data_IF_594502746766
#
_entry.id   IF_594502746766
#
_cell.length_a   1.000
_cell.length_b   1.000
_cell.length_c   1.000
_cell.angle_alpha   90.00
_cell.angle_beta   90.00
_cell.angle_gamma   90.00
#
_symmetry.space_group_name_H-M   'P 1'
#
loop_
_entity.id
_entity.type
_entity.pdbx_description
1 polymer ?
#
# COMPACT_ATOMS: atom_id res chain seq x y z
N UNK A 1 -9.91 19.90 11.16
CA UNK A 1 -10.70 19.40 12.10
C UNK A 1 -11.55 18.49 11.49
N UNK A 2 -11.91 17.19 12.14
CA UNK A 2 -13.44 16.91 11.70
C UNK A 2 -14.36 16.80 12.79
N UNK A 3 -15.75 16.93 12.25
CA UNK A 3 -17.33 17.08 13.65
C UNK A 3 -18.35 16.43 12.57
N UNK A 4 -18.93 15.62 13.83
CA UNK A 4 -20.30 15.17 13.77
C UNK A 4 -21.40 16.25 13.42
N UNK A 5 -22.22 15.81 12.61
CA UNK A 5 -23.42 16.54 12.54
C UNK A 5 -24.55 16.44 13.06
N UNK A 6 -25.02 17.06 14.13
CA UNK A 6 -26.12 16.72 14.82
C UNK A 6 -27.26 18.04 14.76
N UNK A 7 -27.26 18.69 13.68
CA UNK A 7 -28.77 19.02 13.50
C UNK A 7 -29.27 18.10 13.03
N UNK A 8 -30.21 18.85 12.23
CA UNK A 8 -31.66 18.14 11.30
C UNK A 8 -30.93 18.25 10.24
N UNK A 9 -31.37 16.74 9.36
CA UNK A 9 -31.01 16.90 7.98
C UNK A 9 -31.63 17.94 7.01
N UNK A 10 -30.40 18.33 6.49
CA UNK A 10 -30.79 19.51 5.30
C UNK A 10 -30.31 19.21 4.18
N UNK A 11 -30.77 18.77 3.18
CA UNK A 11 -30.58 18.20 2.17
C UNK A 11 -30.24 19.50 1.10
N UNK A 12 -31.05 20.34 1.20
CA UNK A 12 -30.32 21.31 0.49
C UNK A 12 -28.58 21.71 0.31
N UNK A 13 -28.28 21.51 1.83
CA UNK A 13 -26.92 22.06 1.94
C UNK A 13 -25.98 20.36 2.18
N UNK A 14 -26.65 19.08 1.42
CA UNK A 14 -25.78 17.51 1.81
C UNK A 14 -25.64 17.22 3.20
N UNK A 15 -25.94 18.08 4.31
CA UNK A 15 -25.80 18.05 5.57
C UNK A 15 -26.90 16.45 6.06
N UNK A 16 -26.27 15.64 6.46
CA UNK A 16 -27.30 14.56 7.15
C UNK A 16 -26.52 14.29 8.76
N UNK A 17 -27.74 14.27 9.10
CA UNK A 17 -27.43 13.80 11.10
C UNK A 17 -26.52 13.07 11.01
N UNK A 18 -26.11 12.83 11.84
CA UNK A 18 -24.87 11.62 12.67
C UNK A 18 -23.78 11.59 11.59
N UNK A 19 -23.83 11.93 10.55
CA UNK A 19 -22.32 11.78 9.50
C UNK A 19 -21.60 12.70 9.80
N UNK A 20 -20.46 12.10 9.42
CA UNK A 20 -19.42 12.81 10.23
C UNK A 20 -18.62 13.82 8.76
N UNK A 21 -18.12 14.93 9.00
CA UNK A 21 -17.74 16.16 8.01
C UNK A 21 -16.29 16.62 8.36
N UNK A 22 -15.30 16.67 7.65
CA UNK A 22 -14.07 17.66 7.19
C UNK A 22 -14.38 19.36 7.23
N UNK A 23 -14.25 19.93 8.29
CA UNK A 23 -14.62 21.63 8.57
C UNK A 23 -13.21 22.19 8.21
N UNK A 24 -13.72 22.91 7.61
CA UNK A 24 -13.03 24.45 7.05
C UNK A 24 -12.86 25.15 7.94
N UNK A 25 -11.79 26.26 8.70
CA UNK A 25 -11.66 27.19 9.02
C UNK A 25 -11.76 28.56 8.09
N UNK A 26 -12.60 29.47 8.34
CA UNK A 26 -12.71 30.60 7.80
C UNK A 26 -12.29 31.99 8.68
N UNK A 27 -11.82 33.17 8.14
CA UNK A 27 -11.10 34.20 8.49
C UNK A 27 -11.54 34.57 9.92
N UNK A 28 -12.81 34.37 10.48
CA UNK A 28 -13.14 34.70 11.37
C UNK A 28 -13.67 33.81 12.43
N UNK A 29 -12.79 32.44 12.48
CA UNK A 29 -12.82 31.65 13.43
C UNK A 29 -14.13 30.45 13.50
N UNK A 30 -14.87 31.02 12.13
CA UNK A 30 -16.28 30.29 11.99
C UNK A 30 -16.14 28.49 10.95
N UNK A 31 -16.28 27.75 11.12
CA UNK A 31 -16.16 26.97 10.84
C UNK A 31 -17.58 26.35 9.43
N UNK A 32 -17.28 25.38 8.37
CA UNK A 32 -17.95 25.19 7.36
C UNK A 32 -18.11 23.99 6.82
N UNK A 33 -18.84 23.62 6.95
CA UNK A 33 -18.92 22.05 5.99
C UNK A 33 -19.84 22.09 4.58
N UNK A 34 -18.86 21.56 3.46
CA UNK A 34 -19.06 21.81 2.39
C UNK A 34 -19.48 23.51 1.75
N UNK A 35 -18.52 24.26 2.55
CA UNK A 35 -18.80 25.32 2.12
C UNK A 35 -20.14 26.43 2.94
N UNK A 36 -20.95 25.42 3.65
CA UNK A 36 -21.82 26.23 4.51
C UNK A 36 -21.70 26.17 5.90
N UNK A 37 -21.50 27.66 6.91
CA UNK A 37 -21.43 28.10 7.30
C UNK A 37 -21.98 27.18 8.44
N UNK A 38 -21.48 26.47 9.67
CA UNK A 38 -22.35 25.80 10.87
C UNK A 38 -22.18 26.44 12.10
N UNK A 39 -23.83 26.32 12.69
CA UNK A 39 -23.37 27.02 14.21
C UNK A 39 -22.36 25.95 15.04
N UNK A 40 -22.44 26.19 15.91
CA UNK A 40 -21.40 25.10 17.03
C UNK A 40 -22.32 24.26 17.67
N UNK A 41 -23.74 24.57 18.37
CA UNK A 41 -24.60 24.08 18.28
C UNK A 41 -25.01 22.32 17.81
N UNK A 42 -24.67 22.57 16.32
CA UNK A 42 -25.34 21.79 15.05
C UNK A 42 -24.14 21.21 15.29
N UNK A 43 -22.82 20.81 15.98
CA UNK A 43 -21.74 19.94 15.23
C UNK A 43 -21.11 19.76 16.71
N UNK A 44 -20.05 18.42 16.93
CA UNK A 44 -19.52 17.63 17.77
C UNK A 44 -18.47 17.05 17.19
N UNK A 45 -17.21 18.07 17.84
CA UNK A 45 -16.10 17.98 17.61
C UNK A 45 -15.77 15.79 17.75
N UNK A 46 -15.19 15.27 16.71
CA UNK A 46 -14.76 13.69 16.50
C UNK A 46 -13.37 14.13 16.12
N UNK A 47 -12.89 13.27 17.21
CA UNK A 47 -11.08 12.68 16.90
C UNK A 47 -10.82 11.58 16.13
N UNK A 48 -10.84 11.45 14.85
CA UNK A 48 -10.24 9.94 14.11
C UNK A 48 -9.23 9.45 15.01
N UNK A 49 -9.14 8.33 14.80
CA UNK A 49 -8.32 7.49 15.00
C UNK A 49 -6.96 7.79 14.05
N UNK A 50 -5.94 8.62 14.76
CA UNK A 50 -4.57 8.58 14.12
C UNK A 50 -4.52 8.05 12.68
N UNK A 51 -4.47 6.84 12.26
CA UNK A 51 -4.51 5.74 11.73
C UNK A 51 -5.42 5.77 10.81
N UNK A 52 -6.63 6.51 10.67
CA UNK A 52 -7.31 6.82 9.99
C UNK A 52 -7.16 6.23 8.24
N UNK A 53 -6.62 6.95 7.96
CA UNK A 53 -5.92 6.87 6.34
C UNK A 53 -5.59 5.67 5.90
N UNK A 54 -4.08 5.16 6.87
CA UNK A 54 -3.91 4.02 6.80
C UNK A 54 -4.69 3.02 6.96
N UNK A 55 -5.83 2.86 7.55
CA UNK A 55 -6.67 1.84 8.33
C UNK A 55 -7.55 1.76 6.48
N UNK A 56 -8.27 2.71 6.28
CA UNK A 56 -8.66 2.83 4.62
C UNK A 56 -7.43 2.26 3.37
N UNK A 57 -6.41 2.82 3.31
CA UNK A 57 -5.48 2.53 2.54
C UNK A 57 -5.28 0.67 2.78
N UNK A 58 -5.14 0.14 4.17
CA UNK A 58 -5.11 -1.13 4.22
C UNK A 58 -5.90 -2.22 4.08
N UNK A 59 -6.71 -1.86 4.02
CA UNK A 59 -8.21 -2.31 3.29
C UNK A 59 -8.48 -2.38 2.13
N UNK A 60 -8.04 -1.51 1.40
CA UNK A 60 -7.86 -1.38 0.04
C UNK A 60 -7.10 -2.38 -0.78
N UNK A 61 -5.55 -2.31 0.08
CA UNK A 61 -5.20 -3.26 -0.31
C UNK A 61 -5.05 -4.78 0.45
N UNK A 62 -5.97 -4.91 1.18
CA UNK A 62 -6.99 -6.52 1.65
C UNK A 62 -7.59 -6.80 0.66
N UNK A 63 -8.34 -5.94 -0.12
CA UNK A 63 -8.72 -6.45 -1.40
C UNK A 63 -8.35 -7.11 -2.33
N UNK A 64 -6.91 -6.67 -3.03
CA UNK A 64 -6.18 -7.16 -3.79
C UNK A 64 -5.61 -8.10 -3.65
N UNK A 65 -4.78 -7.99 -2.50
CA UNK A 65 -3.51 -8.86 -1.76
C UNK A 65 -4.21 -9.48 -0.53
N UNK A 66 -3.66 -11.09 -0.21
CA UNK A 66 -4.00 -11.27 1.17
C UNK A 66 -2.74 -10.82 2.05
N UNK A 67 -1.68 -9.97 1.96
CA UNK A 67 -0.46 -9.92 2.66
C UNK A 67 -0.08 -8.70 2.49
N UNK A 68 -1.32 -7.71 2.93
CA UNK A 68 -1.40 -6.02 2.69
C UNK A 68 -0.09 -5.61 3.29
N UNK A 69 0.04 -6.05 4.70
CA UNK A 69 0.71 -5.12 5.35
C UNK A 69 2.26 -4.70 5.22
N UNK A 70 2.78 -5.53 4.18
CA UNK A 70 3.88 -5.68 3.32
C UNK A 70 4.55 -4.64 2.73
N UNK A 71 3.02 -3.40 2.73
CA UNK A 71 3.17 -2.46 1.89
C UNK A 71 3.70 -1.29 3.03
N UNK A 72 3.31 -1.46 4.44
CA UNK A 72 3.76 -1.00 5.70
C UNK A 72 4.81 -0.89 6.26
N UNK A 73 5.18 0.46 6.80
CA UNK A 73 6.60 0.48 7.88
C UNK A 73 5.78 0.80 9.00
N UNK A 74 6.54 0.49 9.91
CA UNK A 74 6.07 1.65 11.55
C UNK A 74 7.42 1.36 12.04
N UNK A 75 7.41 2.39 12.61
CA UNK A 75 8.99 2.69 14.13
C UNK A 75 8.06 2.90 15.66
N UNK A 76 8.48 3.17 16.36
CA UNK A 76 7.69 3.73 17.84
C UNK A 76 8.73 4.88 18.37
N UNK A 77 9.58 5.44 17.75
CA UNK A 77 9.56 7.07 18.15
C UNK A 77 10.15 7.46 17.09
N UNK A 78 10.34 8.91 16.72
CA UNK A 78 10.85 9.55 15.23
C UNK A 78 12.42 9.45 14.89
N UNK A 79 13.38 9.07 16.25
CA UNK A 79 14.27 8.81 16.65
C UNK A 79 14.68 7.36 15.47
N UNK A 80 13.65 6.61 15.67
CA UNK A 80 13.82 5.01 15.02
C UNK A 80 13.63 5.21 14.01
N UNK A 81 14.38 3.89 13.06
CA UNK A 81 14.53 3.58 12.15
C UNK A 81 13.23 3.23 11.68
N UNK A 82 12.49 3.03 10.43
CA UNK A 82 11.08 2.20 9.79
C UNK A 82 11.40 1.48 9.92
N UNK A 83 10.88 0.05 10.30
CA UNK A 83 10.91 -1.12 10.50
C UNK A 83 10.04 -1.74 9.50
N UNK A 84 9.86 -3.09 8.91
CA UNK A 84 8.78 -3.37 7.13
C UNK A 84 7.90 -4.27 8.65
N UNK A 85 6.70 -4.15 8.40
CA UNK A 85 5.74 -4.64 8.87
C UNK A 85 5.71 -6.55 8.50
N UNK A 86 5.47 -7.13 9.12
CA UNK A 86 5.84 -8.85 8.59
C UNK A 86 4.18 -9.94 8.58
N UNK A 87 3.59 -8.90 9.59
CA UNK A 87 2.49 -10.17 9.77
C UNK A 87 1.40 -8.52 9.61
N UNK A 88 0.01 -8.91 10.13
CA UNK A 88 -1.66 -8.17 9.61
C UNK A 88 -1.08 -7.04 10.70
N UNK A 89 -1.51 -6.01 10.31
CA UNK A 89 -1.32 -4.85 11.48
C UNK A 89 -2.35 -4.64 12.77
N UNK A 90 -1.88 -4.04 13.78
CA UNK A 90 -2.70 -3.88 15.05
C UNK A 90 -2.10 -2.03 15.20
N UNK A 91 -3.21 -1.40 14.57
CA UNK A 91 -2.57 0.33 14.83
C UNK A 91 -2.85 0.88 15.82
N UNK A 92 -1.31 0.53 16.54
CA UNK A 92 -1.49 0.94 18.10
C UNK A 92 -1.32 2.37 17.94
N UNK A 93 -1.96 3.34 18.88
CA UNK A 93 -1.37 4.51 19.01
C UNK A 93 -0.29 5.10 18.91
N UNK A 94 0.39 4.44 19.79
CA UNK A 94 2.06 4.68 20.35
C UNK A 94 3.29 4.17 18.89
N UNK A 95 2.37 3.65 17.93
CA UNK A 95 3.27 3.72 16.71
C UNK A 95 3.13 4.24 15.76
N UNK A 96 3.89 4.88 15.15
CA UNK A 96 3.75 5.60 13.61
C UNK A 96 3.62 4.75 12.96
N UNK A 97 2.60 4.92 12.03
CA UNK A 97 2.99 3.72 10.54
C UNK A 97 3.01 4.94 9.27
N UNK A 98 3.14 4.10 8.37
CA UNK A 98 3.50 4.65 6.71
C UNK A 98 3.15 3.43 6.10
N UNK A 99 2.71 4.10 4.51
CA UNK A 99 3.31 3.30 3.69
C UNK A 99 4.58 3.49 3.32
N UNK A 100 5.06 2.25 2.72
CA UNK A 100 6.40 2.21 2.12
C UNK A 100 6.82 3.19 1.05
N UNK A 101 7.68 4.00 0.59
CA UNK A 101 7.51 4.98 -0.25
C UNK A 101 8.14 4.16 -1.67
N UNK A 102 8.52 2.60 -1.87
CA UNK A 102 8.35 1.97 -2.89
C UNK A 102 8.41 0.32 -2.69
N UNK A 103 6.90 -0.04 -2.53
CA UNK A 103 6.45 -1.01 -1.92
C UNK A 103 6.93 -2.32 -2.99
N UNK A 104 6.30 -2.29 -4.12
CA UNK A 104 6.54 -2.54 -5.56
C UNK A 104 8.29 -2.85 -5.98
N UNK A 105 9.09 -2.92 -4.91
CA UNK A 105 10.80 -2.30 -5.32
C UNK A 105 11.39 -2.97 -4.47
N UNK A 106 12.18 -3.82 -4.81
CA UNK A 106 13.57 -4.56 -3.84
C UNK A 106 14.75 -4.31 -4.45
N UNK A 107 15.64 -4.21 -3.26
CA UNK A 107 16.97 -3.94 -3.91
C UNK A 107 17.80 -5.17 -4.21
N UNK A 108 18.46 -5.02 -4.84
CA UNK A 108 19.76 -6.18 -5.51
C UNK A 108 20.70 -5.53 -5.77
N UNK A 109 21.81 -5.51 -4.73
CA UNK A 109 22.88 -4.91 -4.90
C UNK A 109 22.67 -2.95 -5.28
N UNK A 110 22.74 -1.98 -5.98
CA UNK A 110 22.66 -1.00 -6.17
C UNK A 110 21.38 -0.89 -7.04
N UNK A 111 20.65 -2.39 -7.72
CA UNK A 111 19.87 -1.90 -8.57
C UNK A 111 18.21 -2.04 -7.81
N UNK A 112 17.31 -1.37 -8.12
CA UNK A 112 15.94 -1.34 -7.83
C UNK A 112 15.17 -2.38 -8.60
N UNK A 113 14.82 -3.13 -8.38
CA UNK A 113 13.88 -4.31 -8.63
C UNK A 113 12.37 -4.72 -8.66
N UNK A 114 11.71 -4.69 -9.40
CA UNK A 114 10.13 -5.02 -9.16
C UNK A 114 10.52 -6.31 -8.40
N UNK A 115 9.28 -6.21 -7.64
CA UNK A 115 9.24 -7.26 -6.71
C UNK A 115 8.29 -8.46 -7.59
N UNK A 116 8.83 -9.87 -7.55
CA UNK A 116 8.73 -10.80 -8.00
C UNK A 116 7.61 -11.31 -7.58
N UNK A 117 6.73 -12.43 -8.33
CA UNK A 117 5.56 -12.84 -7.93
C UNK A 117 6.23 -13.90 -6.50
N UNK A 118 5.19 -13.72 -5.40
CA UNK A 118 5.20 -14.65 -4.48
C UNK A 118 4.17 -15.95 -4.47
N UNK A 119 3.05 -15.78 -4.88
CA UNK A 119 1.75 -16.66 -5.61
C UNK A 119 2.29 -17.53 -6.78
N UNK A 120 1.55 -18.60 -6.60
CA UNK A 120 1.60 -19.44 -8.53
C UNK A 120 0.35 -18.39 -8.75
N UNK A 121 1.10 -18.35 -10.30
CA UNK A 121 -0.20 -17.75 -11.54
C UNK A 121 -0.83 -18.58 -11.44
N UNK A 122 -2.29 -18.40 -12.32
CA UNK A 122 -3.04 -19.73 -13.19
C UNK A 122 -2.40 -20.58 -14.06
N UNK A 123 -2.72 -21.68 -14.06
CA UNK A 123 -2.31 -22.57 -15.04
C UNK A 123 -2.23 -22.43 -16.23
N UNK A 124 -1.14 -22.19 -17.12
CA UNK A 124 -0.99 -21.83 -18.51
C UNK A 124 -0.81 -19.98 -18.74
N UNK A 125 -0.52 -19.73 -17.89
CA UNK A 125 -0.26 -18.11 -17.42
C UNK A 125 1.49 -18.38 -18.07
N UNK A 126 1.66 -17.54 -19.08
CA UNK A 126 2.91 -17.01 -19.47
C UNK A 126 3.52 -16.26 -18.17
N UNK A 127 4.73 -16.40 -18.00
CA UNK A 127 5.17 -15.64 -16.81
C UNK A 127 7.33 -15.43 -17.86
N UNK A 128 7.63 -15.38 -16.28
CA UNK A 128 9.40 -14.79 -16.88
C UNK A 128 10.31 -14.64 -16.07
N UNK A 129 11.57 -15.82 -15.95
CA UNK A 129 12.37 -15.62 -15.21
C UNK A 129 13.92 -14.85 -15.96
N UNK A 130 14.52 -14.47 -14.78
CA UNK A 130 15.36 -13.95 -15.00
C UNK A 130 16.62 -15.04 -15.61
N UNK A 131 17.00 -14.55 -16.65
CA UNK A 131 17.99 -15.42 -17.33
C UNK A 131 19.47 -15.10 -17.38
N UNK A 132 20.43 -15.89 -16.86
CA UNK A 132 21.85 -15.38 -16.80
C UNK A 132 22.77 -15.84 -17.95
N UNK A 133 22.75 -16.56 -18.75
CA UNK A 133 22.68 -17.39 -19.87
C UNK A 133 23.01 -16.77 -21.06
N UNK A 134 21.53 -16.32 -21.50
CA UNK A 134 21.32 -15.62 -22.62
C UNK A 134 21.69 -14.56 -22.75
N UNK A 135 21.85 -13.97 -24.14
CA UNK A 135 22.35 -12.41 -24.26
C UNK A 135 20.58 -11.55 -23.86
N UNK A 136 19.73 -12.07 -24.14
CA UNK A 136 18.27 -11.31 -23.79
C UNK A 136 17.81 -11.51 -22.28
N UNK A 137 19.02 -12.07 -21.28
CA UNK A 137 18.57 -11.91 -20.29
C UNK A 137 17.38 -12.71 -19.39
N UNK A 138 16.44 -12.90 -20.33
CA UNK A 138 14.96 -13.23 -20.13
C UNK A 138 14.68 -14.76 -20.68
N UNK A 139 14.22 -15.53 -20.00
CA UNK A 139 13.19 -16.55 -20.07
C UNK A 139 12.11 -17.07 -20.60
N UNK A 140 11.05 -17.06 -21.47
CA UNK A 140 9.80 -17.25 -21.13
C UNK A 140 9.59 -18.64 -20.86
N UNK A 141 8.11 -19.04 -19.66
CA UNK A 141 7.62 -19.88 -19.27
C UNK A 141 6.12 -19.67 -19.06
N UNK A 142 5.50 -21.19 -19.39
CA UNK A 142 4.74 -21.12 -19.27
C UNK A 142 4.30 -22.21 -17.89
N UNK A 143 3.74 -21.54 -17.18
CA UNK A 143 3.03 -21.86 -15.84
C UNK A 143 2.09 -23.17 -15.75
N UNK A 144 2.54 -24.38 -15.57
CA UNK A 144 1.87 -25.77 -15.26
C UNK A 144 1.44 -26.39 -13.85
N UNK A 145 2.32 -25.46 -12.99
CA UNK A 145 2.79 -25.97 -11.58
C UNK A 145 3.65 -27.10 -11.43
N UNK A 146 4.40 -26.98 -12.32
CA UNK A 146 5.74 -28.43 -11.76
C UNK A 146 6.54 -27.81 -10.70
N UNK A 147 7.43 -28.63 -9.95
CA UNK A 147 8.09 -28.67 -9.19
C UNK A 147 9.24 -27.42 -9.22
N UNK A 148 8.86 -27.24 -10.91
CA UNK A 148 10.07 -26.28 -11.29
C UNK A 148 9.83 -25.12 -10.80
N UNK A 149 8.80 -25.00 -11.26
CA UNK A 149 7.68 -23.25 -11.40
C UNK A 149 7.48 -22.91 -9.72
N UNK A 150 7.22 -24.13 -9.20
CA UNK A 150 7.33 -23.93 -7.15
C UNK A 150 8.58 -23.50 -7.33
N UNK A 151 9.68 -24.14 -7.44
CA UNK A 151 10.36 -23.65 -7.11
C UNK A 151 11.46 -22.25 -7.54
N UNK A 152 11.16 -21.79 -8.46
CA UNK A 152 11.31 -20.66 -8.97
C UNK A 152 10.59 -19.54 -8.29
N UNK A 153 9.27 -19.97 -7.99
CA UNK A 153 8.56 -18.78 -7.48
C UNK A 153 8.67 -18.66 -5.81
N UNK A 154 9.24 -19.88 -5.53
CA UNK A 154 10.01 -20.03 -3.51
C UNK A 154 11.33 -19.13 -3.81
N UNK A 155 11.76 -19.28 -4.68
CA UNK A 155 13.42 -18.28 -4.73
C UNK A 155 12.87 -16.91 -5.05
N UNK A 156 12.23 -16.97 -5.80
CA UNK A 156 11.40 -15.25 -5.93
C UNK A 156 12.05 -14.59 -7.46
N UNK A 157 12.36 -15.62 -8.64
CA UNK A 157 12.50 -15.77 -9.50
C UNK A 157 11.03 -15.82 -10.57
N UNK A 158 9.84 -15.40 -10.39
CA UNK A 158 8.84 -15.14 -11.24
C UNK A 158 8.46 -13.67 -11.40
N UNK A 159 8.18 -13.46 -12.23
CA UNK A 159 7.88 -11.60 -12.96
C UNK A 159 6.40 -12.26 -13.92
N UNK A 160 5.76 -11.74 -14.17
CA UNK A 160 4.61 -11.47 -15.13
C UNK A 160 4.80 -10.47 -16.04
N UNK A 161 6.05 -9.84 -15.92
CA UNK A 161 6.70 -8.71 -17.33
C UNK A 161 7.90 -9.02 -17.31
N UNK A 162 7.56 -9.38 -18.98
CA UNK A 162 9.59 -9.33 -19.32
C UNK A 162 10.51 -8.24 -18.87
N UNK A 163 10.41 -7.15 -18.86
CA UNK A 163 10.97 -6.12 -18.41
C UNK A 163 11.30 -6.22 -16.52
N UNK A 164 10.45 -6.62 -15.98
CA UNK A 164 10.82 -6.92 -14.64
C UNK A 164 11.63 -8.08 -14.25
N UNK A 165 11.64 -9.19 -15.02
CA UNK A 165 13.01 -10.38 -15.36
C UNK A 165 14.15 -9.73 -15.62
N UNK A 166 13.92 -9.05 -16.93
CA UNK A 166 15.27 -8.37 -17.39
C UNK A 166 16.23 -7.47 -16.50
N UNK A 167 15.31 -7.06 -15.56
CA UNK A 167 16.16 -5.98 -14.55
C UNK A 167 16.65 -6.49 -13.58
N UNK A 168 15.63 -7.80 -13.11
CA UNK A 168 16.31 -8.25 -11.92
C UNK A 168 17.49 -9.29 -12.63
N UNK A 169 17.51 -9.61 -13.94
CA UNK A 169 18.55 -10.40 -14.25
C UNK A 169 20.06 -9.43 -14.49
N UNK A 170 19.62 -8.20 -14.95
CA UNK A 170 20.73 -7.36 -14.84
C UNK A 170 21.12 -7.14 -13.24
N UNK A 171 20.27 -6.51 -12.37
CA UNK A 171 21.01 -6.90 -11.03
C UNK A 171 21.72 -8.23 -10.89
N UNK A 172 21.27 -9.26 -10.58
CA UNK A 172 22.21 -10.46 -10.40
C UNK A 172 23.56 -10.54 -10.68
N UNK A 173 23.64 -10.11 -12.80
CA UNK A 173 24.81 -9.53 -13.08
C UNK A 173 25.43 -8.57 -12.63
N UNK A 174 25.15 -7.37 -12.13
CA UNK A 174 25.98 -6.47 -11.86
C UNK A 174 26.33 -6.77 -10.49
N UNK A 175 26.26 -7.87 -9.33
CA UNK A 175 27.19 -8.35 -8.24
C UNK A 175 28.16 -9.16 -8.99
N UNK A 176 28.25 -9.62 -10.37
CA UNK A 176 29.34 -10.44 -10.46
C UNK A 176 30.12 -9.92 -11.10
N UNK A 177 30.23 -8.64 -11.89
CA UNK A 177 31.38 -8.00 -12.35
C UNK A 177 32.31 -6.77 -11.70
#
# INVERSE_FOLDING_TARGET
MYAKYIGKDDPQNNLVKNKIYKLTEQDNGKYSINGVFVHSDTVVAVYPHPHAALIEEYAKLAAEHDEPWRWFQYRKDASENWQNCTKNLIFIQTLEFRLKPNPLIVRIGECDVPVPERKPPLKGTKYYIPDLLSDDCVDPLIWDNSNIDLRLLDRGLVHLNADAANIHAYALLSLTK
#
